data_IF_290261140087
#
_entry.id   IF_290261140087
#
_cell.length_a   1.000
_cell.length_b   1.000
_cell.length_c   1.000
_cell.angle_alpha   90.00
_cell.angle_beta   90.00
_cell.angle_gamma   90.00
#
_symmetry.space_group_name_H-M   'P 1'
#
loop_
_entity.id
_entity.type
_entity.pdbx_description
1 polymer ?
#
# COMPACT_ATOMS: atom_id res chain seq x y z
N UNK A 1 30.73 27.72 -12.86
CA UNK A 1 30.56 26.81 -14.61
C UNK A 1 29.55 25.70 -14.60
N UNK A 2 29.12 25.00 -13.64
CA UNK A 2 28.03 24.03 -13.51
C UNK A 2 27.05 23.98 -13.84
N UNK A 3 26.50 25.43 -13.01
CA UNK A 3 24.77 25.55 -13.61
C UNK A 3 24.30 25.65 -15.04
N UNK A 4 25.25 26.23 -15.59
CA UNK A 4 25.03 26.72 -17.37
C UNK A 4 24.37 25.09 -18.09
N UNK A 5 25.60 23.84 -17.49
CA UNK A 5 25.26 22.84 -18.38
C UNK A 5 23.99 22.37 -17.32
N UNK A 6 23.54 21.81 -16.08
CA UNK A 6 22.86 21.94 -15.47
C UNK A 6 21.00 22.45 -16.12
N UNK A 7 21.17 23.36 -16.59
CA UNK A 7 20.06 24.18 -16.99
C UNK A 7 19.54 23.86 -18.48
N UNK A 8 21.12 23.51 -19.53
CA UNK A 8 20.88 22.97 -20.65
C UNK A 8 20.35 21.82 -20.99
N UNK A 9 20.71 20.68 -20.03
CA UNK A 9 20.00 19.45 -19.93
C UNK A 9 18.80 19.26 -19.29
N UNK A 10 18.58 19.97 -18.32
CA UNK A 10 17.33 20.31 -17.62
C UNK A 10 16.16 20.49 -18.95
N UNK A 11 16.66 21.73 -19.73
CA UNK A 11 15.72 22.82 -21.08
C UNK A 11 15.63 21.27 -21.89
N UNK A 12 16.26 20.40 -22.21
CA UNK A 12 16.42 19.38 -23.42
C UNK A 12 15.23 18.56 -22.81
N UNK A 13 15.68 17.75 -21.43
CA UNK A 13 14.66 16.97 -21.21
C UNK A 13 13.05 17.23 -21.09
N UNK A 14 12.85 18.83 -20.40
CA UNK A 14 11.78 19.56 -20.50
C UNK A 14 10.99 19.60 -21.82
N UNK A 15 12.00 19.76 -23.18
CA UNK A 15 11.65 19.91 -24.37
C UNK A 15 10.85 18.36 -25.02
N UNK A 16 11.50 17.78 -24.43
CA UNK A 16 11.48 16.15 -24.94
C UNK A 16 11.94 14.87 -23.95
N UNK A 17 10.71 14.89 -23.38
CA UNK A 17 9.79 14.21 -22.91
C UNK A 17 10.68 12.78 -22.60
N UNK A 18 10.93 12.26 -23.94
CA UNK A 18 10.77 10.86 -24.33
C UNK A 18 12.44 10.17 -24.15
N UNK A 19 13.28 11.67 -24.19
CA UNK A 19 14.81 11.21 -23.75
C UNK A 19 14.61 10.07 -22.34
N UNK A 20 13.81 10.84 -21.26
CA UNK A 20 13.62 10.03 -19.85
C UNK A 20 12.79 8.91 -19.96
N UNK A 21 11.93 8.83 -20.78
CA UNK A 21 10.93 7.95 -20.84
C UNK A 21 11.40 6.41 -20.79
N UNK A 22 12.30 6.30 -21.80
CA UNK A 22 12.24 5.10 -22.40
C UNK A 22 13.51 4.60 -21.18
N UNK A 23 14.63 5.19 -20.78
CA UNK A 23 15.59 4.70 -19.55
C UNK A 23 14.65 4.45 -18.32
N UNK A 24 13.67 5.09 -18.30
CA UNK A 24 12.48 5.26 -17.19
C UNK A 24 12.01 3.59 -16.47
N UNK A 25 11.35 3.47 -18.29
CA UNK A 25 10.58 2.08 -18.20
C UNK A 25 11.89 0.85 -18.44
N UNK A 26 12.88 0.99 -18.72
CA UNK A 26 13.83 0.08 -18.38
C UNK A 26 14.67 0.36 -17.25
N UNK A 27 14.75 1.17 -16.25
CA UNK A 27 15.08 1.20 -14.88
C UNK A 27 13.51 0.76 -14.25
N UNK A 28 12.45 1.14 -14.09
CA UNK A 28 11.58 0.24 -13.45
C UNK A 28 11.08 -1.30 -13.57
N UNK A 29 12.30 -1.82 -14.62
CA UNK A 29 12.24 -3.28 -14.94
C UNK A 29 12.88 -3.97 -13.74
N UNK A 30 13.72 -3.79 -13.68
CA UNK A 30 15.55 -3.45 -12.59
C UNK A 30 14.79 -3.47 -10.68
N UNK A 31 13.22 -2.54 -10.83
CA UNK A 31 12.94 -2.38 -9.45
C UNK A 31 12.64 -3.60 -8.65
N UNK A 32 12.77 -4.22 -7.36
CA UNK A 32 12.28 -4.86 -6.54
C UNK A 32 10.76 -4.50 -6.68
N UNK A 33 9.89 -5.55 -6.58
CA UNK A 33 8.50 -5.82 -6.42
C UNK A 33 8.15 -6.23 -4.88
N UNK A 34 7.26 -5.51 -4.43
CA UNK A 34 6.94 -5.64 -2.98
C UNK A 34 5.44 -6.35 -3.39
N UNK A 35 4.81 -7.56 -2.35
CA UNK A 35 3.44 -7.87 -2.17
C UNK A 35 3.03 -6.59 -0.87
N UNK A 36 1.66 -6.52 -1.42
CA UNK A 36 1.25 -5.04 -0.12
C UNK A 36 0.53 -6.21 0.57
N UNK A 37 0.45 -6.47 1.82
CA UNK A 37 -0.33 -6.52 2.78
C UNK A 37 -1.42 -5.82 3.29
N UNK A 38 -2.67 -5.36 3.95
CA UNK A 38 -3.70 -4.49 4.27
C UNK A 38 -4.45 -5.45 5.33
N UNK A 39 -4.00 -4.15 6.76
CA UNK A 39 -4.91 -4.69 7.91
C UNK A 39 -5.48 -3.68 8.11
N UNK A 40 -6.81 -3.52 9.18
CA UNK A 40 -7.81 -2.76 9.88
C UNK A 40 -7.13 -2.60 11.07
N UNK A 41 -7.35 -2.12 11.65
CA UNK A 41 -7.76 -1.80 12.92
C UNK A 41 -9.14 -0.98 13.26
N UNK A 42 -10.41 -1.79 13.37
CA UNK A 42 -11.74 -1.19 13.65
C UNK A 42 -12.16 -0.98 15.42
N UNK A 43 -11.99 0.23 15.68
CA UNK A 43 -12.91 0.80 17.05
C UNK A 43 -14.17 0.96 17.22
N UNK A 44 -14.62 0.01 18.22
CA UNK A 44 -16.31 0.68 18.70
C UNK A 44 -15.74 1.57 19.42
N UNK A 45 -17.45 2.01 19.68
CA UNK A 45 -17.51 3.10 21.03
C UNK A 45 -16.97 3.15 22.39
N UNK A 46 -16.82 1.66 22.52
CA UNK A 46 -16.39 1.33 23.54
C UNK A 46 -14.94 0.72 23.75
N UNK A 47 -14.30 1.25 22.50
CA UNK A 47 -12.73 0.98 22.09
C UNK A 47 -12.44 -0.05 22.23
N UNK A 48 -13.66 -1.57 21.72
CA UNK A 48 -12.97 -2.57 21.94
C UNK A 48 -12.58 -2.41 19.95
N UNK A 49 -11.53 -3.51 19.81
CA UNK A 49 -11.13 -3.81 18.29
C UNK A 49 -12.01 -5.12 17.62
N UNK A 50 -12.37 -4.86 16.21
CA UNK A 50 -12.56 -5.70 15.65
C UNK A 50 -11.20 -7.13 15.51
N UNK A 51 -11.55 -8.29 15.79
CA UNK A 51 -10.69 -9.60 15.24
C UNK A 51 -11.66 -10.43 14.28
N UNK A 52 -11.20 -11.10 13.55
CA UNK A 52 -11.39 -12.12 12.95
C UNK A 52 -10.85 -13.75 12.81
N UNK A 53 -11.67 -14.63 12.77
CA UNK A 53 -10.88 -15.73 13.23
C UNK A 53 -10.67 -16.42 11.26
N UNK A 54 -9.50 -16.69 10.56
CA UNK A 54 -8.78 -16.90 9.65
C UNK A 54 -8.96 -18.50 9.54
N UNK A 55 -9.72 -18.92 9.13
CA UNK A 55 -9.63 -20.79 8.71
C UNK A 55 -8.43 -21.07 8.43
N UNK A 56 -7.40 -20.11 7.16
CA UNK A 56 -6.00 -20.89 6.76
C UNK A 56 -5.07 -20.54 7.45
N UNK A 57 -5.25 -20.11 8.69
CA UNK A 57 -4.11 -19.60 9.85
C UNK A 57 -4.59 -20.40 10.76
N UNK A 58 -4.15 -21.57 11.02
CA UNK A 58 -4.20 -22.96 11.94
C UNK A 58 -3.67 -22.51 13.59
N UNK A 59 -1.86 -22.00 13.21
CA UNK A 59 -1.33 -21.77 14.25
C UNK A 59 -2.16 -20.35 15.40
N UNK A 60 -2.64 -19.44 14.41
CA UNK A 60 -3.10 -18.21 15.12
C UNK A 60 -4.11 -17.38 14.30
N UNK A 61 -5.44 -18.27 14.33
CA UNK A 61 -6.40 -17.98 13.83
C UNK A 61 -7.24 -16.52 13.82
N UNK A 62 -6.97 -16.06 14.87
CA UNK A 62 -7.51 -14.67 15.10
C UNK A 62 -6.07 -13.60 14.80
N UNK A 63 -6.96 -12.18 14.08
CA UNK A 63 -6.47 -11.61 13.92
C UNK A 63 -7.58 -10.32 13.24
N UNK A 64 -6.43 -9.04 12.94
CA UNK A 64 -6.97 -8.14 12.33
C UNK A 64 -7.38 -8.36 10.76
N UNK A 65 -8.85 -7.88 10.66
CA UNK A 65 -9.27 -7.83 9.02
C UNK A 65 -8.39 -7.14 8.09
N UNK A 66 -8.80 -7.80 6.90
CA UNK A 66 -8.03 -7.29 5.67
C UNK A 66 -7.45 -8.35 4.82
N UNK A 67 -6.72 -8.01 3.99
CA UNK A 67 -6.06 -8.65 3.07
C UNK A 67 -5.14 -8.18 1.78
N UNK A 68 -4.73 -8.62 0.82
CA UNK A 68 -4.16 -8.06 -0.56
C UNK A 68 -4.38 -7.21 -1.24
N UNK A 69 -3.38 -6.15 -1.24
CA UNK A 69 -3.57 -5.08 -2.01
C UNK A 69 -3.23 -5.69 -3.53
N UNK A 70 -4.16 -5.36 -4.50
CA UNK A 70 -4.55 -5.62 -5.92
C UNK A 70 -3.65 -4.61 -6.92
N UNK A 71 -3.64 -5.30 -7.95
CA UNK A 71 -2.96 -4.74 -9.15
C UNK A 71 -3.21 -3.11 -8.92
N UNK A 72 -2.32 -2.28 -9.33
CA UNK A 72 -2.32 -0.71 -9.50
C UNK A 72 -4.15 -0.30 -8.38
N UNK A 73 -3.72 -1.31 -7.14
CA UNK A 73 -5.25 -0.58 -6.46
C UNK A 73 -4.00 0.60 -5.08
N UNK A 74 -5.10 1.24 -4.37
CA UNK A 74 -4.25 2.22 -3.47
C UNK A 74 -4.27 1.41 -1.93
N UNK A 75 -3.75 1.37 -1.25
CA UNK A 75 -3.90 0.91 -0.15
C UNK A 75 -4.61 0.82 0.65
N UNK A 76 -5.12 1.90 0.65
CA UNK A 76 -6.45 2.14 1.72
C UNK A 76 -7.37 1.73 1.45
N UNK A 77 -7.85 1.86 -0.56
CA UNK A 77 -8.92 1.28 -1.09
C UNK A 77 -8.70 -0.07 -1.25
N UNK A 78 -7.61 -0.64 -1.03
CA UNK A 78 -8.14 -2.12 -0.96
C UNK A 78 -8.43 -2.92 0.49
N UNK A 79 -7.69 -2.37 1.48
CA UNK A 79 -8.38 -2.51 2.94
C UNK A 79 -10.25 -2.34 2.90
N UNK A 80 -10.62 -1.27 2.60
CA UNK A 80 -11.89 -0.76 2.85
C UNK A 80 -12.69 -1.79 1.57
N UNK A 81 -12.31 -2.43 0.37
CA UNK A 81 -12.90 -3.32 -0.43
C UNK A 81 -12.52 -5.06 0.20
N UNK A 82 -11.87 -4.71 0.84
CA UNK A 82 -11.64 -6.55 2.11
C UNK A 82 -12.79 -6.21 3.28
N UNK A 83 -12.72 -5.51 3.55
CA UNK A 83 -13.63 -5.24 4.76
C UNK A 83 -15.43 -5.32 4.60
N UNK A 84 -15.54 -4.54 3.09
CA UNK A 84 -17.07 -5.01 2.38
C UNK A 84 -17.34 -6.21 1.37
N UNK A 85 -16.39 -7.08 1.46
CA UNK A 85 -16.60 -8.42 0.69
C UNK A 85 -16.30 -9.26 1.70
N UNK A 86 -15.58 -9.35 2.65
CA UNK A 86 -15.45 -10.06 3.70
C UNK A 86 -16.68 -10.15 4.95
N UNK A 87 -16.44 -8.86 5.09
CA UNK A 87 -17.41 -8.36 6.48
C UNK A 87 -18.61 -7.75 6.55
N UNK A 88 -18.80 -7.65 4.95
CA UNK A 88 -19.99 -6.48 4.92
C UNK A 88 -20.06 -5.03 5.61
N UNK A 89 -18.62 -4.51 6.03
CA UNK A 89 -18.31 -3.34 6.85
C UNK A 89 -18.28 -2.31 5.99
N UNK A 90 -18.70 -1.15 5.96
CA UNK A 90 -18.43 0.34 5.52
C UNK A 90 -17.45 0.94 6.47
N UNK A 91 -16.21 1.29 6.46
CA UNK A 91 -15.33 1.86 7.16
C UNK A 91 -15.09 3.14 6.25
N UNK A 92 -14.49 3.71 7.75
CA UNK A 92 -13.31 5.06 6.32
C UNK A 92 -12.23 4.89 7.35
N UNK A 93 -11.14 5.10 6.53
CA UNK A 93 -9.67 5.28 7.07
C UNK A 93 -8.99 6.20 7.63
N UNK A 94 -9.16 6.42 8.88
CA UNK A 94 -8.35 7.57 9.40
C UNK A 94 -7.14 8.40 9.65
N UNK A 95 -5.87 6.95 9.68
CA UNK A 95 -4.68 6.80 9.84
C UNK A 95 -3.44 6.09 9.26
N UNK A 96 -2.42 5.71 9.33
CA UNK A 96 -1.90 4.58 9.05
C UNK A 96 -0.97 4.39 10.40
N UNK A 97 -1.51 3.34 11.15
CA UNK A 97 -0.61 3.22 12.48
C UNK A 97 0.30 2.50 12.06
N UNK A 98 1.17 1.73 10.92
CA UNK A 98 1.99 0.87 11.27
C UNK A 98 2.21 0.79 9.96
N UNK A 99 3.24 0.44 9.29
CA UNK A 99 4.11 0.15 8.12
C UNK A 99 5.47 -0.75 8.00
N UNK A 100 5.56 -1.96 8.12
CA UNK A 100 6.77 -2.99 8.13
C UNK A 100 6.57 -4.14 7.05
N UNK A 101 8.07 -3.92 6.67
CA UNK A 101 8.62 -5.31 5.69
C UNK A 101 8.61 -6.15 6.66
N UNK A 102 8.02 -7.44 6.68
CA UNK A 102 7.81 -8.56 7.87
C UNK A 102 8.64 -9.84 6.80
N UNK A 103 8.34 -9.94 5.27
CA UNK A 103 9.23 -11.52 5.13
C UNK A 103 9.89 -10.75 3.61
N UNK A 104 10.98 -11.23 2.46
CA UNK A 104 11.45 -11.41 1.63
C UNK A 104 11.66 -9.79 0.71
N UNK A 105 9.84 -9.91 -0.08
CA UNK A 105 9.88 -8.85 -0.35
C UNK A 105 7.79 -8.54 -0.23
N UNK A 106 7.65 -8.50 0.64
CA UNK A 106 6.29 -7.94 1.50
C UNK A 106 6.31 -6.91 2.64
N UNK A 107 5.61 -6.29 2.09
CA UNK A 107 4.99 -4.88 3.07
C UNK A 107 3.76 -4.75 3.29
N UNK A 108 3.67 -4.85 4.98
CA UNK A 108 1.96 -4.62 6.05
C UNK A 108 1.96 -3.22 6.26
N UNK A 109 0.47 -2.86 5.95
CA UNK A 109 0.03 -1.49 6.55
C UNK A 109 -1.10 -1.68 7.43
N UNK A 110 -0.91 -1.23 8.12
CA UNK A 110 -2.20 -1.07 9.45
C UNK A 110 -2.79 0.52 9.32
N UNK A 111 -4.00 0.37 9.03
CA UNK A 111 -4.73 1.56 8.96
C UNK A 111 -5.64 1.50 10.64
N UNK A 112 -6.08 2.98 11.20
CA UNK A 112 -6.37 3.19 11.98
C UNK A 112 -8.33 3.06 11.14
N UNK A 113 -9.26 2.52 11.48
CA UNK A 113 -10.41 2.62 11.00
C UNK A 113 -11.86 3.08 12.07
N UNK A 114 -12.63 3.56 11.03
CA UNK A 114 -14.10 4.29 11.98
C UNK A 114 -14.81 3.38 10.97
N UNK A 115 -15.73 2.40 11.81
CA UNK A 115 -17.03 1.92 11.16
C UNK A 115 -18.06 2.69 11.98
#
# INVERSE_FOLDING_TARGET
>A
ETTIVTQRIANLIRRYPFIIRFPYLVYRRFQTRYTIGVVGVLLNEMGQVLLVEHVFHPDHPWGLPGGWNGYDEHPAGALLRELEEELQIKATIQQVLHIEKRFKNHIDIAYLCKA
#
